data_IF_222970109258
#
_entry.id   IF_222970109258
#
_cell.length_a   1.000
_cell.length_b   1.000
_cell.length_c   1.000
_cell.angle_alpha   90.00
_cell.angle_beta   90.00
_cell.angle_gamma   90.00
#
_symmetry.space_group_name_H-M   'P 1'
#
loop_
_entity.id
_entity.type
_entity.pdbx_description
1 polymer ?
#
# COMPACT_ATOMS: atom_id res chain seq x y z
N UNK A 1 9.52 -39.72 3.22
CA UNK A 1 8.03 -39.66 2.17
C UNK A 1 6.32 -39.06 2.99
N UNK A 2 6.19 -40.00 4.05
CA UNK A 2 4.92 -39.32 4.51
C UNK A 2 4.53 -37.72 4.76
N UNK A 3 5.61 -37.52 5.29
CA UNK A 3 6.14 -35.98 6.19
C UNK A 3 5.79 -34.89 5.21
N UNK A 4 6.52 -34.99 4.44
CA UNK A 4 6.46 -34.40 3.06
C UNK A 4 5.34 -33.99 2.54
N UNK A 5 4.45 -35.02 2.16
CA UNK A 5 3.54 -35.38 1.34
C UNK A 5 2.37 -34.43 1.76
N UNK A 6 2.36 -34.77 3.55
CA UNK A 6 1.31 -34.30 4.92
C UNK A 6 1.55 -32.42 4.37
N UNK A 7 2.82 -32.19 4.36
CA UNK A 7 3.03 -30.57 4.14
C UNK A 7 2.52 -29.70 2.94
N UNK A 8 2.74 -30.65 1.84
CA UNK A 8 2.64 -30.29 0.36
C UNK A 8 0.74 -30.41 0.32
N UNK A 9 -0.11 -30.78 1.08
CA UNK A 9 -1.36 -31.41 0.53
C UNK A 9 -2.43 -30.63 -0.31
N UNK A 10 -1.93 -29.19 0.50
CA UNK A 10 -2.66 -27.75 0.11
C UNK A 10 -2.24 -27.38 -1.18
N UNK A 11 -0.83 -27.62 -1.40
CA UNK A 11 -0.35 -27.07 -2.75
C UNK A 11 -0.93 -28.54 -3.88
N UNK A 12 -0.74 -29.38 -3.64
CA UNK A 12 -1.06 -30.98 -4.41
C UNK A 12 -2.60 -30.76 -4.81
N UNK A 13 -3.49 -30.74 -3.63
CA UNK A 13 -5.33 -29.73 -4.10
C UNK A 13 -5.04 -29.20 -4.81
N UNK A 14 -4.51 -27.74 -4.83
CA UNK A 14 -4.82 -26.55 -5.47
C UNK A 14 -4.41 -27.13 -6.98
N UNK A 15 -3.28 -27.76 -7.17
CA UNK A 15 -3.16 -28.33 -8.89
C UNK A 15 -4.21 -29.38 -9.14
N UNK A 16 -4.10 -30.39 -8.75
CA UNK A 16 -5.51 -31.07 -8.62
C UNK A 16 -6.79 -29.98 -9.07
N UNK A 17 -6.86 -29.34 -8.39
CA UNK A 17 -8.22 -28.33 -8.37
C UNK A 17 -8.16 -27.68 -10.34
N UNK A 18 -6.43 -27.50 -10.27
CA UNK A 18 -6.33 -26.39 -11.66
C UNK A 18 -5.95 -27.54 -12.63
N UNK A 19 -5.86 -29.01 -12.82
CA UNK A 19 -6.22 -30.16 -13.84
C UNK A 19 -7.25 -30.22 -13.68
N UNK A 20 -8.32 -30.20 -12.64
CA UNK A 20 -9.58 -30.63 -12.87
C UNK A 20 -10.56 -28.70 -13.61
N UNK A 21 -9.63 -27.87 -13.22
CA UNK A 21 -10.70 -27.08 -14.05
C UNK A 21 -10.00 -26.87 -15.24
N UNK A 22 -8.71 -27.09 -16.04
CA UNK A 22 -8.65 -27.78 -17.30
C UNK A 22 -9.35 -28.62 -18.47
N UNK A 23 -9.63 -29.48 -17.76
CA UNK A 23 -10.16 -30.21 -17.95
C UNK A 23 -11.91 -30.08 -18.40
N UNK A 24 -12.65 -29.82 -16.65
CA UNK A 24 -14.19 -29.77 -17.05
C UNK A 24 -14.87 -28.27 -17.60
N UNK A 25 -13.62 -27.74 -16.79
CA UNK A 25 -13.88 -25.93 -17.24
C UNK A 25 -12.68 -25.07 -17.86
N UNK A 26 -12.69 -25.68 -18.74
CA UNK A 26 -11.45 -25.18 -19.92
C UNK A 26 -11.10 -23.51 -19.84
N UNK A 27 -12.64 -22.51 -20.27
CA UNK A 27 -12.38 -21.40 -19.99
C UNK A 27 -12.31 -20.69 -18.60
N UNK A 28 -12.79 -21.44 -17.74
CA UNK A 28 -11.97 -20.91 -16.58
C UNK A 28 -11.05 -20.66 -16.27
N UNK A 29 -10.52 -22.08 -16.48
CA UNK A 29 -8.94 -22.21 -16.25
C UNK A 29 -8.23 -20.99 -17.05
N UNK A 30 -8.44 -21.17 -18.60
CA UNK A 30 -7.59 -19.99 -19.21
C UNK A 30 -8.02 -18.63 -18.79
N UNK A 31 -8.99 -18.07 -18.33
CA UNK A 31 -9.90 -16.57 -17.90
C UNK A 31 -9.05 -16.62 -16.43
N UNK A 32 -8.42 -17.54 -15.15
CA UNK A 32 -7.81 -17.60 -14.18
C UNK A 32 -6.66 -17.86 -14.39
N UNK A 33 -6.21 -18.30 -15.12
CA UNK A 33 -4.43 -18.53 -15.77
C UNK A 33 -3.82 -16.76 -16.56
N UNK A 34 -4.75 -16.43 -17.13
CA UNK A 34 -4.11 -15.07 -17.63
C UNK A 34 -4.80 -13.68 -16.71
N UNK A 35 -5.51 -14.30 -15.99
CA UNK A 35 -5.80 -13.32 -15.07
C UNK A 35 -4.26 -13.28 -13.69
N UNK A 36 -4.25 -14.36 -13.44
CA UNK A 36 -3.05 -14.83 -12.33
C UNK A 36 -1.71 -14.37 -13.21
N UNK A 37 -1.58 -14.65 -13.89
CA UNK A 37 -0.26 -14.15 -14.67
C UNK A 37 -0.41 -12.58 -15.18
N UNK A 38 -1.39 -11.98 -15.39
CA UNK A 38 -1.59 -10.56 -15.37
C UNK A 38 -1.37 -10.10 -14.32
N UNK A 39 -1.77 -10.27 -13.21
CA UNK A 39 -1.54 -9.64 -11.76
C UNK A 39 0.15 -10.09 -11.44
N UNK A 40 0.73 -11.19 -11.48
CA UNK A 40 2.00 -11.96 -11.38
C UNK A 40 2.86 -10.71 -12.38
N UNK A 41 2.77 -10.57 -13.14
CA UNK A 41 3.41 -9.31 -14.52
C UNK A 41 3.24 -7.84 -13.63
N UNK A 42 2.24 -7.57 -13.45
CA UNK A 42 1.50 -6.33 -12.61
C UNK A 42 3.19 -6.44 -11.24
N UNK A 43 2.57 -7.18 -10.58
CA UNK A 43 3.53 -6.64 -9.25
C UNK A 43 5.28 -7.00 -9.33
N UNK A 44 5.31 -7.51 -10.85
CA UNK A 44 6.90 -7.91 -11.02
C UNK A 44 7.47 -6.44 -11.55
N UNK A 45 6.37 -5.83 -12.24
CA UNK A 45 7.05 -4.43 -13.15
C UNK A 45 7.21 -3.35 -11.85
N UNK A 46 5.81 -3.61 -10.72
CA UNK A 46 6.09 -2.32 -9.96
C UNK A 46 6.54 -2.68 -9.05
N UNK A 47 6.60 -3.88 -8.65
CA UNK A 47 8.08 -3.53 -7.18
C UNK A 47 9.24 -3.48 -7.52
N UNK A 48 10.09 -3.30 -8.25
CA UNK A 48 11.35 -2.27 -9.02
C UNK A 48 11.17 -0.88 -8.72
N UNK A 49 10.53 -0.36 -9.28
CA UNK A 49 10.17 1.23 -9.64
C UNK A 49 9.96 1.59 -7.54
N UNK A 50 9.33 0.75 -7.11
CA UNK A 50 9.09 1.11 -5.78
C UNK A 50 10.46 1.14 -4.62
N UNK A 51 11.23 0.35 -5.11
CA UNK A 51 12.57 0.36 -4.19
C UNK A 51 13.38 1.09 -5.14
N UNK A 52 13.38 1.76 -5.99
CA UNK A 52 14.49 2.79 -6.65
C UNK A 52 13.80 3.91 -6.24
N UNK A 53 12.53 4.21 -5.73
CA UNK A 53 11.74 5.48 -5.25
C UNK A 53 12.14 5.19 -4.09
N UNK A 54 12.31 4.37 -2.84
CA UNK A 54 12.40 4.22 -1.44
C UNK A 54 14.08 4.52 -1.17
N UNK A 55 14.82 3.77 -2.45
CA UNK A 55 16.35 4.25 -2.37
C UNK A 55 16.43 5.75 -2.67
N UNK A 56 15.75 6.36 -3.40
CA UNK A 56 15.38 7.64 -3.73
C UNK A 56 14.94 8.73 -2.78
N UNK A 57 14.58 8.42 -2.43
CA UNK A 57 13.56 9.21 -0.76
C UNK A 57 14.51 8.83 0.39
N UNK A 58 15.36 8.12 0.11
CA UNK A 58 16.50 7.61 1.15
C UNK A 58 17.63 8.85 0.70
N UNK A 59 18.41 8.95 -0.27
CA UNK A 59 19.51 9.32 -0.79
C UNK A 59 18.77 11.38 -0.77
N UNK A 60 18.09 11.70 -1.44
CA UNK A 60 17.22 12.26 -2.32
C UNK A 60 16.95 13.63 -1.04
N UNK A 61 16.28 13.21 -0.40
CA UNK A 61 15.68 13.95 0.98
C UNK A 61 16.19 14.20 2.10
N UNK A 62 16.71 15.35 2.13
CA UNK A 62 17.38 15.02 3.97
C UNK A 62 16.58 14.63 5.08
N UNK A 63 16.83 14.60 6.56
CA UNK A 63 16.17 13.91 7.61
C UNK A 63 15.19 15.61 7.69
N UNK A 64 16.25 16.16 7.78
CA UNK A 64 15.90 17.69 8.03
C UNK A 64 15.00 18.32 7.22
N UNK A 65 14.59 17.97 6.31
CA UNK A 65 13.66 19.06 5.41
C UNK A 65 12.60 18.17 5.61
N UNK A 66 12.66 16.33 5.95
CA UNK A 66 11.44 15.48 5.98
C UNK A 66 10.71 15.89 7.60
N UNK A 67 11.70 16.28 8.14
CA UNK A 67 10.73 16.69 9.71
C UNK A 67 10.57 18.23 9.49
N UNK A 68 10.71 19.02 8.99
CA UNK A 68 10.08 20.36 8.41
C UNK A 68 8.72 20.17 7.68
N UNK A 69 8.62 19.03 6.71
CA UNK A 69 7.82 19.49 5.92
C UNK A 69 6.65 18.01 6.28
N UNK A 70 6.96 16.89 6.94
CA UNK A 70 6.05 16.07 7.02
C UNK A 70 5.93 15.54 8.31
N UNK A 71 7.35 15.98 9.78
CA UNK A 71 7.42 15.86 10.87
C UNK A 71 6.12 16.49 11.97
N UNK A 72 6.47 16.07 13.28
CA UNK A 72 5.37 16.57 13.96
C UNK A 72 5.44 17.84 13.97
N UNK A 73 4.34 18.52 14.19
CA UNK A 73 4.16 20.34 13.71
C UNK A 73 3.93 20.84 12.32
N UNK A 74 4.04 19.65 11.38
CA UNK A 74 3.93 20.41 10.13
C UNK A 74 2.74 20.77 10.13
N UNK A 75 1.32 20.89 10.71
CA UNK A 75 -0.07 20.90 10.88
C UNK A 75 -0.61 20.62 9.39
N UNK A 76 -1.66 21.22 9.23
CA UNK A 76 -2.20 21.33 8.12
C UNK A 76 -1.11 21.37 6.37
N UNK A 77 -0.18 21.62 6.43
CA UNK A 77 0.88 22.14 5.15
C UNK A 77 1.33 20.16 5.28
N UNK A 78 1.80 19.57 6.05
CA UNK A 78 2.12 18.00 5.76
C UNK A 78 0.85 17.39 5.62
N UNK A 79 -0.30 17.43 6.28
CA UNK A 79 -1.22 16.86 5.68
C UNK A 79 -1.57 16.49 4.54
N UNK A 80 -1.59 17.78 3.73
CA UNK A 80 -1.69 18.04 2.17
C UNK A 80 -0.94 17.52 1.48
N UNK A 81 0.76 17.82 1.87
CA UNK A 81 1.92 16.92 1.25
C UNK A 81 2.15 15.37 0.96
N UNK A 82 1.48 14.60 2.28
CA UNK A 82 1.22 13.33 2.81
C UNK A 82 0.02 13.06 1.44
N UNK A 83 -0.75 13.33 1.62
CA UNK A 83 -1.88 12.89 1.07
C UNK A 83 -1.70 13.05 -0.76
N UNK A 84 -1.41 14.10 -0.81
CA UNK A 84 -0.89 14.51 -2.48
C UNK A 84 0.56 13.55 -3.05
N UNK A 85 1.40 13.32 -2.20
CA UNK A 85 2.46 12.01 -2.44
C UNK A 85 1.69 11.07 -2.29
N UNK A 86 0.96 10.68 -1.62
CA UNK A 86 0.20 9.32 -1.47
C UNK A 86 -0.67 9.36 -2.98
N UNK A 87 -1.25 10.06 -3.29
CA UNK A 87 -2.30 10.25 -4.38
C UNK A 87 -1.54 10.28 -5.57
N UNK A 88 -0.46 10.28 -5.82
CA UNK A 88 0.37 10.45 -7.06
C UNK A 88 1.15 9.22 -6.94
N UNK A 89 1.25 8.26 -6.31
CA UNK A 89 2.16 7.11 -5.82
C UNK A 89 1.17 5.94 -6.73
N UNK A 90 2.15 5.45 -7.82
CA UNK A 90 1.65 4.41 -8.66
C UNK A 90 1.96 2.73 -7.84
N UNK A 91 1.18 2.00 -8.05
CA UNK A 91 1.41 0.80 -7.46
C UNK A 91 0.50 0.34 -6.30
N UNK A 92 0.45 -0.74 -6.25
CA UNK A 92 -0.43 -1.15 -4.58
C UNK A 92 0.24 -1.23 -3.51
N UNK A 93 -0.91 -1.26 -2.53
CA UNK A 93 -0.83 -0.88 -1.30
C UNK A 93 0.12 -1.23 -0.63
N UNK A 94 0.54 -2.37 -0.62
CA UNK A 94 1.72 -3.16 0.33
C UNK A 94 2.87 -2.08 -0.03
N UNK A 95 3.54 -1.62 -1.69
CA UNK A 95 4.28 -1.18 -1.88
C UNK A 95 4.43 0.41 -0.89
N UNK A 96 3.63 0.77 -0.69
CA UNK A 96 3.31 2.14 0.21
C UNK A 96 4.17 1.39 1.51
N UNK A 97 4.24 0.80 2.68
CA UNK A 97 4.96 0.09 3.54
C UNK A 97 6.10 0.49 3.20
N UNK A 98 7.13 0.22 2.91
CA UNK A 98 8.52 0.56 2.78
C UNK A 98 8.66 1.86 2.85
N UNK A 99 7.97 2.43 2.23
CA UNK A 99 8.26 3.99 2.15
C UNK A 99 7.33 4.51 3.10
N UNK A 100 6.43 4.27 3.82
CA UNK A 100 6.08 4.73 5.52
C UNK A 100 7.29 4.25 6.45
N UNK A 101 7.72 2.87 6.59
CA UNK A 101 8.68 2.77 7.37
C UNK A 101 9.95 3.68 7.29
N UNK A 102 10.59 3.85 5.72
CA UNK A 102 11.62 4.63 5.92
C UNK A 102 11.27 6.53 6.67
N UNK A 103 9.86 6.91 6.23
CA UNK A 103 9.26 8.50 6.14
C UNK A 103 9.25 8.49 8.00
N UNK A 104 8.80 7.32 8.78
CA UNK A 104 8.87 7.26 10.18
C UNK A 104 10.32 7.39 10.89
N UNK A 105 11.40 6.76 10.31
CA UNK A 105 12.49 6.54 10.53
C UNK A 105 13.18 8.26 10.28
N UNK A 106 12.73 8.79 9.44
CA UNK A 106 13.33 10.16 9.31
C UNK A 106 12.62 11.22 9.92
N UNK A 107 11.58 10.62 10.54
CA UNK A 107 10.93 11.31 11.28
C UNK A 107 9.57 12.53 11.19
N UNK A 108 8.95 11.44 10.17
CA UNK A 108 7.58 12.39 9.77
C UNK A 108 6.57 11.81 10.83
N UNK A 109 6.01 12.71 10.85
CA UNK A 109 4.59 12.67 11.87
C UNK A 109 3.49 11.03 11.86
N UNK A 110 3.32 10.00 12.91
CA UNK A 110 2.41 8.76 12.42
C UNK A 110 1.34 8.94 11.71
N UNK A 111 0.64 10.50 12.03
CA UNK A 111 -0.56 11.34 10.85
C UNK A 111 -0.22 11.04 9.70
N UNK A 112 1.03 11.32 9.55
CA UNK A 112 1.29 11.79 7.86
C UNK A 112 1.34 10.61 7.24
N UNK A 113 2.04 10.04 7.99
CA UNK A 113 2.62 8.14 6.62
C UNK A 113 0.73 7.98 7.05
N UNK A 114 0.39 7.75 7.79
CA UNK A 114 -1.33 7.24 7.61
C UNK A 114 -1.87 7.87 6.65
N UNK A 115 -2.12 9.29 6.49
CA UNK A 115 -2.30 9.88 5.81
C UNK A 115 -1.83 9.63 4.28
N UNK A 116 -0.46 9.31 3.61
CA UNK A 116 0.13 8.89 2.75
C UNK A 116 -0.40 7.61 2.60
N UNK A 117 -0.02 6.66 3.40
CA UNK A 117 -0.88 5.39 3.34
C UNK A 117 -2.53 5.21 2.75
N UNK A 118 -3.18 6.08 3.14
CA UNK A 118 -4.41 6.24 3.23
C UNK A 118 -4.48 6.53 1.36
N UNK A 119 -4.09 7.70 1.75
CA UNK A 119 -3.79 8.45 -0.02
C UNK A 119 -3.66 7.00 -1.00
N UNK A 120 -2.81 6.62 -0.94
CA UNK A 120 -1.72 5.39 -1.32
C UNK A 120 -2.64 4.27 -1.58
N UNK A 121 -4.11 4.22 -0.74
CA UNK A 121 -5.01 2.82 -1.07
C UNK A 121 -5.99 3.64 -1.88
N UNK A 122 -6.54 4.86 -1.96
CA UNK A 122 -7.93 4.58 -2.29
C UNK A 122 -7.97 6.29 -3.28
N UNK A 123 -6.90 7.34 -3.30
CA UNK A 123 -7.09 8.41 -3.92
C UNK A 123 -6.24 8.68 -5.37
N UNK A 124 -5.37 7.45 -5.97
CA UNK A 124 -4.67 7.65 -7.10
C UNK A 124 -5.15 7.80 -8.27
N UNK A 125 -4.47 9.25 -8.62
CA UNK A 125 -4.91 9.29 -10.27
C UNK A 125 -5.44 8.53 -11.23
N UNK A 126 -4.87 7.81 -11.46
CA UNK A 126 -5.14 6.33 -12.35
C UNK A 126 -6.34 5.83 -12.22
N UNK A 127 -6.65 5.35 -10.87
CA UNK A 127 -7.59 5.36 -10.36
C UNK A 127 -9.29 5.40 -10.63
N UNK A 128 -8.96 7.30 -9.95
CA UNK A 128 -10.10 8.01 -10.22
C UNK A 128 -10.65 8.46 -11.83
N UNK A 129 -9.53 8.46 -12.15
CA UNK A 129 -9.61 8.19 -14.11
C UNK A 129 -10.54 7.52 -14.41
N UNK A 130 -10.29 5.97 -14.30
CA UNK A 130 -10.67 4.56 -14.24
C UNK A 130 -12.17 4.96 -14.15
N UNK A 131 -12.60 5.00 -12.66
CA UNK A 131 -13.77 5.36 -11.69
C UNK A 131 -14.91 6.04 -12.44
N UNK A 132 -14.01 7.59 -12.87
CA UNK A 132 -15.25 8.54 -13.47
C UNK A 132 -15.43 8.30 -15.11
N UNK A 133 -14.03 7.30 -15.81
CA UNK A 133 -15.11 6.67 -17.21
C UNK A 133 -16.10 5.19 -17.24
N UNK A 134 -15.98 4.90 -15.93
CA UNK A 134 -16.61 3.63 -15.51
C UNK A 134 -17.97 3.71 -14.85
N UNK A 135 -17.79 4.37 -13.91
CA UNK A 135 -19.11 4.85 -12.97
C UNK A 135 -19.17 5.94 -12.78
N UNK A 136 -19.03 6.95 -13.71
CA UNK A 136 -19.44 9.07 -13.80
C UNK A 136 -18.90 9.32 -12.64
N UNK A 137 -18.81 10.70 -13.58
CA UNK A 137 -18.39 11.64 -12.55
C UNK A 137 -18.72 12.20 -10.64
N UNK A 138 -20.09 11.92 -11.30
CA UNK A 138 -20.79 12.60 -9.50
C UNK A 138 -20.67 11.16 -8.97
N UNK A 139 -20.43 10.41 -9.06
CA UNK A 139 -19.72 8.64 -8.23
C UNK A 139 -18.54 8.80 -7.55
N UNK A 140 -17.65 9.36 -8.51
CA UNK A 140 -16.28 9.24 -8.01
C UNK A 140 -15.95 11.09 -7.51
N UNK A 141 -17.13 12.24 -7.65
CA UNK A 141 -16.35 13.02 -6.29
C UNK A 141 -16.87 12.43 -5.46
N UNK A 142 -18.09 12.29 -5.27
CA UNK A 142 -18.93 11.84 -3.76
C UNK A 142 -17.94 11.00 -3.34
N UNK A 143 -17.46 9.64 -3.34
CA UNK A 143 -16.49 8.35 -3.31
C UNK A 143 -15.34 9.34 -2.60
N UNK A 144 -14.42 10.20 -3.46
CA UNK A 144 -13.53 10.79 -3.41
C UNK A 144 -13.82 11.53 -1.89
N UNK A 145 -14.39 12.55 -1.80
CA UNK A 145 -14.90 12.94 -0.65
C UNK A 145 -14.76 12.15 0.63
N UNK A 146 -15.27 11.14 0.35
CA UNK A 146 -15.70 10.52 1.34
C UNK A 146 -14.33 9.39 1.74
N UNK A 147 -13.71 9.26 0.90
CA UNK A 147 -12.08 8.80 1.25
C UNK A 147 -11.33 10.08 1.68
N UNK A 148 -11.47 11.23 1.42
CA UNK A 148 -10.75 12.20 2.25
C UNK A 148 -11.48 12.21 3.75
N UNK A 149 -12.33 12.19 3.81
CA UNK A 149 -12.80 11.95 5.74
C UNK A 149 -12.54 10.40 5.92
N UNK A 150 -12.40 10.10 4.87
CA UNK A 150 -12.26 8.39 6.27
C UNK A 150 -10.71 8.19 6.48
N UNK A 151 -9.87 8.75 5.10
CA UNK A 151 -8.51 8.78 5.70
C UNK A 151 -8.20 9.45 6.77
N UNK A 152 -8.89 10.97 6.75
CA UNK A 152 -8.41 11.69 7.91
C UNK A 152 -9.04 11.02 9.11
N UNK A 153 -10.06 10.94 9.16
CA UNK A 153 -10.93 9.43 10.59
C UNK A 153 -9.94 8.74 11.11
N UNK A 154 -9.55 7.99 10.09
CA UNK A 154 -8.47 6.51 10.27
C UNK A 154 -7.24 7.51 10.43
N UNK A 155 -6.19 8.07 10.10
CA UNK A 155 -4.90 8.71 10.67
C UNK A 155 -5.11 9.24 11.96
N UNK A 156 -6.04 10.08 12.50
CA UNK A 156 -6.25 10.13 13.86
C UNK A 156 -6.93 9.56 15.11
N UNK A 157 -7.90 8.95 14.59
CA UNK A 157 -8.20 8.05 15.44
C UNK A 157 -7.31 6.51 15.58
N UNK A 158 -6.57 6.35 14.79
CA UNK A 158 -5.16 5.37 15.12
C UNK A 158 -4.19 5.86 15.87
N UNK A 159 -3.74 7.42 15.59
CA UNK A 159 -2.82 7.59 16.58
C UNK A 159 -3.46 8.20 17.71
N UNK A 160 -4.55 8.32 17.89
CA UNK A 160 -5.47 8.58 19.53
C UNK A 160 -5.48 7.52 19.93
N UNK A 161 -5.83 6.12 19.42
CA UNK A 161 -5.97 5.04 19.75
C UNK A 161 -4.35 4.12 20.14
N UNK A 162 -3.53 4.19 19.43
CA UNK A 162 -2.38 3.67 19.49
C UNK A 162 -1.48 5.05 21.02
N UNK A 163 -1.69 5.93 20.72
CA UNK A 163 -0.77 6.96 21.92
C UNK A 163 0.53 6.74 21.26
N UNK A 164 1.12 7.55 22.04
CA UNK A 164 3.04 7.76 22.05
C UNK A 164 3.61 6.02 22.24
N UNK A 165 2.63 5.64 23.33
CA UNK A 165 3.15 3.94 23.52
C UNK A 165 3.21 3.39 21.86
N UNK A 166 2.19 3.26 22.02
CA UNK A 166 1.73 2.31 20.22
C UNK A 166 3.08 2.58 19.16
N UNK A 167 3.05 3.81 18.75
CA UNK A 167 4.03 4.48 18.16
C UNK A 167 5.78 4.47 18.29
N UNK A 168 5.89 4.42 19.77
CA UNK A 168 7.19 4.11 19.91
C UNK A 168 7.44 2.32 19.55
N UNK A 169 6.58 1.44 19.97
CA UNK A 169 6.12 0.06 19.69
C UNK A 169 6.80 -0.04 18.20
N UNK A 170 6.29 0.39 17.42
CA UNK A 170 6.30 0.47 15.95
C UNK A 170 7.20 1.21 15.51
N UNK A 171 8.26 2.06 16.13
CA UNK A 171 9.39 2.43 15.68
C UNK A 171 10.25 1.55 16.15
N UNK A 172 10.35 0.66 17.63
CA UNK A 172 10.88 -0.39 18.18
C UNK A 172 10.72 -1.17 17.07
N UNK A 173 9.97 -1.71 16.33
CA UNK A 173 9.80 -3.16 15.50
C UNK A 173 10.62 -2.75 14.73
N UNK A 174 10.23 -1.49 14.05
CA UNK A 174 10.94 -1.13 12.53
C UNK A 174 12.75 -1.36 12.98
N UNK A 175 13.11 -0.56 14.06
CA UNK A 175 14.84 -0.84 14.28
C UNK A 175 15.02 -1.97 14.79
N UNK A 176 14.31 -3.13 14.77
CA UNK A 176 14.38 -4.75 15.07
C UNK A 176 14.54 -5.34 14.47
N UNK A 177 13.91 -5.21 13.04
CA UNK A 177 13.95 -6.00 11.69
C UNK A 177 14.55 -5.93 10.90
N UNK A 178 15.59 -4.70 10.87
CA UNK A 178 16.95 -4.43 9.79
C UNK A 178 18.66 -4.84 10.93
N UNK A 179 18.37 -5.59 11.88
CA UNK A 179 19.61 -6.67 12.50
C UNK A 179 19.80 -7.77 12.30
#
# INVERSE_FOLDING_TARGET
MKKTLKRYRLFILMVLIYIGLYIFARDLFFGSTTKAFGSLKEMMLVIPPIFVLLGLLDVWVPKETMVKLMGKGSGLKGMGLAFFLGSAAAGPLYGAFPVAITLLKKGSSFTNVLILMGAWSTTKLPMLMFEAASLGIEFTLLRFGLNLVGILGIAFISELVLGHNGEEAILQRIANNEA
#
